data_IF_704248043058
#
_entry.id   IF_704248043058
#
_cell.length_a   1.000
_cell.length_b   1.000
_cell.length_c   1.000
_cell.angle_alpha   90.00
_cell.angle_beta   90.00
_cell.angle_gamma   90.00
#
_symmetry.space_group_name_H-M   'P 1'
#
loop_
_entity.id
_entity.type
_entity.pdbx_description
1 polymer ?
#
# COMPACT_ATOMS: atom_id res chain seq x y z
N UNK A 1 -11.78 8.61 18.80
CA UNK A 1 -11.72 6.92 18.46
C UNK A 1 -10.12 6.78 18.39
N UNK A 2 -9.77 5.64 19.36
CA UNK A 2 -8.87 5.27 19.76
C UNK A 2 -8.75 3.81 18.36
N UNK A 3 -8.49 4.18 17.15
CA UNK A 3 -8.51 3.23 16.18
C UNK A 3 -7.23 2.53 16.38
N UNK A 4 -7.05 1.63 17.11
CA UNK A 4 -5.90 0.24 16.80
C UNK A 4 -5.27 -0.14 15.35
N UNK A 5 -4.42 0.92 15.22
CA UNK A 5 -3.66 0.88 14.04
C UNK A 5 -3.35 -0.60 14.25
N UNK A 6 -3.61 -1.78 14.40
CA UNK A 6 -3.27 -2.97 13.99
C UNK A 6 -2.87 -3.51 12.70
N UNK A 7 -1.69 -3.21 12.59
CA UNK A 7 -0.89 -2.52 10.89
C UNK A 7 -0.87 -4.42 10.18
N UNK A 8 -2.16 -4.78 9.76
CA UNK A 8 -2.46 -5.51 9.57
C UNK A 8 -1.23 -6.50 8.10
N UNK A 9 -0.57 -5.40 8.01
CA UNK A 9 0.50 -5.84 6.83
C UNK A 9 2.23 -5.71 7.69
N UNK A 10 2.18 -6.71 8.75
CA UNK A 10 3.68 -7.10 8.79
C UNK A 10 3.57 -8.44 7.46
N UNK A 11 4.35 -7.70 6.53
CA UNK A 11 4.99 -8.67 5.50
C UNK A 11 5.90 -9.34 6.31
N UNK A 12 5.50 -10.88 6.57
CA UNK A 12 6.46 -11.87 6.72
C UNK A 12 6.65 -11.85 5.00
N UNK A 13 8.11 -11.24 5.40
CA UNK A 13 8.94 -11.84 4.11
C UNK A 13 9.39 -13.24 4.44
N UNK A 14 8.41 -14.73 4.33
CA UNK A 14 8.24 -15.90 3.91
C UNK A 14 9.33 -16.17 2.91
N UNK A 15 10.36 -15.83 3.58
CA UNK A 15 11.65 -16.51 1.89
C UNK A 15 11.02 -17.88 1.58
N UNK A 16 10.55 -18.68 0.78
CA UNK A 16 10.09 -19.64 -0.09
C UNK A 16 11.78 -20.26 0.25
N UNK A 17 11.56 -21.07 1.41
CA UNK A 17 12.56 -22.09 1.71
C UNK A 17 11.63 -23.43 1.29
N UNK A 18 12.11 -23.48 -0.12
CA UNK A 18 11.65 -25.48 -0.49
C UNK A 18 12.25 -25.85 0.87
N UNK A 19 11.83 -26.97 0.83
CA UNK A 19 11.68 -28.45 1.39
C UNK A 19 13.46 -28.49 1.24
N UNK A 20 14.23 -28.08 2.21
CA UNK A 20 15.63 -28.88 2.30
C UNK A 20 15.34 -29.96 3.39
N UNK A 21 14.93 -31.00 2.87
CA UNK A 21 15.29 -32.31 3.77
C UNK A 21 17.18 -32.45 3.80
N UNK A 22 16.77 -32.49 5.02
CA UNK A 22 18.38 -33.29 5.59
C UNK A 22 19.68 -32.69 5.95
N UNK A 23 19.87 -31.58 5.58
CA UNK A 23 21.37 -30.76 5.68
C UNK A 23 21.73 -30.39 7.05
N UNK A 24 20.69 -29.92 7.98
CA UNK A 24 21.38 -30.33 9.47
C UNK A 24 22.14 -30.63 9.91
N UNK A 25 23.63 -30.41 10.14
CA UNK A 25 24.56 -31.49 10.45
C UNK A 25 24.60 -32.06 11.66
N UNK A 26 24.88 -33.33 11.36
CA UNK A 26 24.93 -34.12 12.57
C UNK A 26 25.77 -34.05 13.63
N UNK A 27 25.62 -34.13 14.71
CA UNK A 27 26.03 -33.59 16.03
C UNK A 27 27.51 -34.20 15.82
N UNK A 28 29.07 -32.76 15.12
CA UNK A 28 30.29 -33.29 15.33
C UNK A 28 30.70 -33.84 16.72
N UNK A 29 30.99 -34.88 16.95
CA UNK A 29 31.50 -35.44 18.06
C UNK A 29 32.86 -34.83 18.45
N UNK A 30 33.11 -33.79 19.11
CA UNK A 30 34.10 -32.96 19.23
C UNK A 30 34.47 -33.53 20.69
N UNK A 31 36.13 -34.21 20.03
CA UNK A 31 36.89 -34.96 21.58
C UNK A 31 36.56 -33.42 22.41
N UNK A 32 36.74 -34.18 23.78
CA UNK A 32 37.35 -33.16 24.94
C UNK A 32 38.54 -32.45 25.03
N UNK A 33 38.77 -31.12 24.96
CA UNK A 33 39.62 -30.93 25.31
C UNK A 33 40.01 -30.41 26.61
N UNK A 34 41.14 -31.36 27.10
CA UNK A 34 41.49 -31.12 28.97
C UNK A 34 41.26 -30.10 29.01
N UNK A 35 40.48 -30.22 30.57
CA UNK A 35 40.11 -28.52 31.39
C UNK A 35 41.15 -28.37 31.45
N UNK A 36 41.15 -26.35 31.27
CA UNK A 36 42.05 -25.79 31.50
C UNK A 36 40.99 -24.85 32.39
N UNK A 37 41.15 -24.51 33.62
CA UNK A 37 40.05 -24.16 34.47
C UNK A 37 39.77 -22.67 34.23
N UNK A 38 38.85 -22.05 34.09
CA UNK A 38 39.01 -20.65 33.19
C UNK A 38 38.68 -20.21 34.61
N UNK A 39 39.56 -19.00 34.66
CA UNK A 39 39.06 -17.76 36.16
C UNK A 39 38.42 -17.45 36.26
N UNK A 40 36.97 -17.54 36.45
CA UNK A 40 36.08 -16.72 36.77
C UNK A 40 36.30 -15.10 36.99
N UNK A 41 36.47 -13.96 35.88
CA UNK A 41 36.21 -12.80 36.46
C UNK A 41 34.86 -12.90 37.07
N UNK A 42 34.90 -12.13 37.93
CA UNK A 42 33.89 -11.33 38.81
C UNK A 42 33.01 -10.87 37.39
N UNK A 43 31.54 -11.52 37.08
CA UNK A 43 30.41 -10.95 36.13
C UNK A 43 30.23 -9.67 36.38
N UNK A 44 30.51 -8.17 36.47
CA UNK A 44 29.99 -7.22 36.67
C UNK A 44 28.34 -7.72 36.21
N UNK A 45 27.58 -6.87 37.58
CA UNK A 45 25.95 -6.95 37.58
C UNK A 45 26.00 -6.60 36.23
N UNK A 46 25.22 -7.07 35.26
CA UNK A 46 24.28 -6.95 33.65
C UNK A 46 23.71 -5.75 34.25
N UNK A 47 23.46 -4.83 34.04
CA UNK A 47 22.62 -3.58 33.85
C UNK A 47 22.44 -3.05 32.21
N UNK A 48 20.69 -4.09 32.22
CA UNK A 48 20.08 -3.37 31.10
C UNK A 48 20.50 -2.67 30.29
N UNK A 49 20.79 -2.05 28.99
CA UNK A 49 21.23 -0.55 29.05
C UNK A 49 19.63 0.14 28.68
N UNK A 50 19.07 1.02 29.73
CA UNK A 50 17.89 1.97 29.62
C UNK A 50 17.75 2.36 28.42
N UNK A 51 16.54 2.46 27.03
CA UNK A 51 16.21 2.67 26.18
C UNK A 51 16.86 4.10 25.97
N UNK A 52 16.71 4.85 26.77
CA UNK A 52 17.02 6.42 26.84
C UNK A 52 18.45 6.27 26.41
N UNK A 53 19.56 5.56 27.11
CA UNK A 53 21.03 6.14 26.93
C UNK A 53 21.77 5.34 25.60
N UNK A 54 20.63 5.15 24.65
CA UNK A 54 21.40 4.67 23.28
C UNK A 54 22.03 5.55 22.95
N UNK A 55 22.79 5.48 21.98
CA UNK A 55 23.60 6.46 21.04
C UNK A 55 22.97 7.21 19.95
N UNK A 56 21.39 6.43 19.83
CA UNK A 56 19.86 7.42 19.07
C UNK A 56 20.17 8.46 19.80
N UNK A 57 19.92 9.06 21.19
CA UNK A 57 19.63 10.12 21.79
C UNK A 57 20.24 11.32 21.51
N UNK A 58 21.59 10.93 21.43
CA UNK A 58 23.01 11.93 22.26
C UNK A 58 23.42 12.05 21.06
N UNK A 59 23.20 12.33 19.49
CA UNK A 59 24.21 13.24 18.88
C UNK A 59 24.09 14.34 18.66
N UNK A 60 25.05 15.46 19.15
CA UNK A 60 25.03 16.84 19.50
C UNK A 60 24.99 17.28 17.89
N UNK A 61 25.62 16.34 16.88
CA UNK A 61 25.23 16.46 15.14
C UNK A 61 24.53 16.78 14.93
N UNK A 62 24.41 17.58 13.64
CA UNK A 62 23.32 17.42 12.86
C UNK A 62 22.77 16.41 12.43
N UNK A 63 21.55 15.89 11.44
CA UNK A 63 21.36 15.16 10.62
C UNK A 63 22.47 14.97 9.01
N UNK A 64 22.78 16.51 8.49
CA UNK A 64 23.72 16.82 7.81
C UNK A 64 24.98 16.41 8.25
N UNK A 65 25.38 16.62 8.90
CA UNK A 65 27.05 16.75 9.67
C UNK A 65 26.94 14.91 9.75
N UNK A 66 26.11 14.14 10.10
CA UNK A 66 26.07 12.85 10.84
C UNK A 66 26.35 12.26 9.18
N UNK A 67 25.50 12.25 7.86
CA UNK A 67 25.42 12.18 7.04
C UNK A 67 26.75 12.30 5.78
N UNK A 68 27.22 13.42 6.21
CA UNK A 68 28.46 13.69 5.49
C UNK A 68 29.40 13.40 5.68
N UNK A 69 29.91 13.41 7.31
CA UNK A 69 30.92 13.29 7.72
C UNK A 69 31.10 11.47 8.41
N UNK A 70 30.60 10.64 8.70
CA UNK A 70 30.25 10.07 9.18
C UNK A 70 30.18 8.36 7.99
N UNK A 71 30.66 6.92 7.76
CA UNK A 71 30.72 6.47 6.34
C UNK A 71 29.51 5.67 6.64
N UNK A 72 29.27 5.64 7.84
CA UNK A 72 27.79 4.99 7.89
C UNK A 72 26.44 6.26 8.46
N UNK A 73 26.60 7.39 8.44
CA UNK A 73 25.77 8.50 9.08
C UNK A 73 24.68 8.27 8.11
N UNK A 74 24.27 7.89 7.01
CA UNK A 74 23.17 7.26 6.76
C UNK A 74 22.19 6.88 7.67
N UNK A 75 22.58 5.41 7.47
CA UNK A 75 22.02 3.92 7.95
C UNK A 75 22.15 4.45 9.38
N UNK A 76 22.67 5.05 10.50
CA UNK A 76 22.48 5.44 11.80
C UNK A 76 21.20 6.75 11.75
N UNK A 77 20.88 7.62 10.57
CA UNK A 77 19.72 8.06 10.72
C UNK A 77 18.43 7.56 10.42
N UNK A 78 18.47 6.75 9.40
CA UNK A 78 17.50 5.44 9.36
C UNK A 78 17.27 4.85 10.75
N UNK A 79 18.01 4.33 11.13
CA UNK A 79 17.67 3.68 12.44
C UNK A 79 17.06 4.64 13.56
N UNK A 80 17.68 5.74 13.87
CA UNK A 80 17.69 6.80 14.61
C UNK A 80 15.66 7.22 14.28
N UNK A 81 15.09 7.23 13.18
CA UNK A 81 14.16 7.15 13.00
C UNK A 81 13.22 6.19 13.28
N UNK A 82 13.55 5.26 13.04
CA UNK A 82 13.04 3.94 13.44
C UNK A 82 12.82 3.63 14.49
N UNK A 83 13.57 4.04 15.36
CA UNK A 83 14.09 4.04 16.44
C UNK A 83 12.37 5.16 17.65
N UNK A 84 12.50 6.28 17.09
CA UNK A 84 11.64 7.16 17.63
C UNK A 84 10.50 6.94 17.15
N UNK A 85 10.09 5.79 15.64
CA UNK A 85 9.05 5.76 15.64
C UNK A 85 8.26 4.81 16.41
N UNK A 86 9.08 3.51 16.67
CA UNK A 86 8.64 3.01 17.55
C UNK A 86 8.45 3.00 18.49
N UNK A 87 8.68 3.83 19.34
CA UNK A 87 8.88 4.99 21.09
C UNK A 87 6.87 5.57 20.17
N UNK A 88 6.22 5.82 19.31
CA UNK A 88 5.33 6.87 19.28
C UNK A 88 6.05 8.09 19.24
N UNK A 89 7.53 8.50 18.86
CA UNK A 89 7.53 9.64 18.96
C UNK A 89 7.87 10.19 17.21
N UNK A 90 6.43 9.97 16.86
CA UNK A 90 6.28 10.50 15.43
C UNK A 90 6.81 11.85 14.44
N UNK A 91 6.60 13.16 15.53
CA UNK A 91 7.27 14.07 15.10
C UNK A 91 8.71 14.46 15.03
N UNK A 92 9.84 13.18 16.22
CA UNK A 92 11.29 13.45 15.88
C UNK A 92 11.44 12.14 14.64
N UNK A 93 10.58 11.31 14.34
CA UNK A 93 10.68 10.38 13.11
C UNK A 93 10.57 11.44 12.13
N UNK A 94 9.62 11.95 12.16
CA UNK A 94 9.61 13.02 11.13
C UNK A 94 10.23 13.96 10.41
N UNK A 95 10.82 14.72 11.50
CA UNK A 95 11.69 15.63 11.32
C UNK A 95 12.97 15.11 10.96
N UNK A 96 13.02 14.18 11.15
CA UNK A 96 14.88 13.56 11.07
C UNK A 96 14.33 12.87 9.35
N UNK A 97 13.97 12.30 9.52
CA UNK A 97 13.40 11.83 7.87
C UNK A 97 13.29 12.37 6.95
N UNK A 98 12.27 13.74 6.88
CA UNK A 98 11.97 14.77 6.08
C UNK A 98 13.90 15.27 5.84
N UNK A 99 14.43 15.87 7.04
CA UNK A 99 15.85 16.37 6.83
C UNK A 99 16.64 15.38 6.07
N UNK A 100 16.85 14.17 6.10
CA UNK A 100 17.29 13.36 5.33
C UNK A 100 17.15 13.17 4.05
N UNK A 101 16.15 13.01 3.21
CA UNK A 101 14.99 13.04 2.30
C UNK A 101 15.61 14.32 1.39
N UNK A 102 15.53 15.72 2.26
CA UNK A 102 15.77 17.10 1.74
C UNK A 102 16.76 16.50 1.25
N UNK A 103 18.18 16.50 2.08
CA UNK A 103 19.78 16.20 1.91
C UNK A 103 20.45 15.68 0.46
N UNK A 104 19.50 14.53 0.87
CA UNK A 104 19.44 13.60 -0.81
C UNK A 104 18.87 14.33 -2.18
N UNK A 105 18.06 14.85 -1.76
CA UNK A 105 17.28 15.77 -3.14
C UNK A 105 18.27 16.79 -3.42
N UNK A 106 18.88 17.72 -2.55
CA UNK A 106 19.99 18.82 -3.18
C UNK A 106 21.69 18.09 -3.33
N UNK A 107 21.75 16.65 -2.88
CA UNK A 107 22.97 15.84 -3.09
C UNK A 107 22.87 15.90 -4.45
N UNK A 108 21.25 15.47 -5.33
CA UNK A 108 21.24 14.77 -6.46
C UNK A 108 21.23 15.67 -7.73
N UNK A 109 20.41 17.32 -7.27
CA UNK A 109 20.65 18.46 -7.71
C UNK A 109 22.57 18.89 -8.07
N UNK A 110 23.06 18.92 -7.14
CA UNK A 110 24.33 19.07 -7.51
C UNK A 110 25.37 18.35 -8.11
N UNK A 111 25.26 16.84 -8.20
CA UNK A 111 25.04 15.82 -9.57
C UNK A 111 25.17 16.05 -11.30
N UNK A 112 23.92 16.57 -10.91
CA UNK A 112 23.43 16.62 -12.50
C UNK A 112 23.97 18.04 -12.62
N UNK A 113 24.40 19.47 -11.97
CA UNK A 113 25.08 20.55 -12.75
C UNK A 113 26.49 20.00 -12.92
N UNK A 114 26.96 19.44 -12.56
CA UNK A 114 28.40 18.42 -12.78
C UNK A 114 28.71 18.05 -13.88
N UNK A 115 27.69 16.86 -14.11
CA UNK A 115 27.18 16.21 -15.45
C UNK A 115 27.24 16.98 -16.45
N UNK A 116 26.53 18.11 -16.80
CA UNK A 116 26.15 18.86 -18.02
C UNK A 116 27.47 19.47 -18.28
N UNK A 117 28.17 20.30 -17.51
CA UNK A 117 29.53 21.02 -17.33
C UNK A 117 30.68 20.91 -18.01
N UNK A 118 31.11 19.55 -18.85
CA UNK A 118 32.07 19.57 -19.44
C UNK A 118 32.04 18.67 -20.55
N UNK A 119 31.57 18.78 -21.79
CA UNK A 119 32.21 17.91 -22.85
C UNK A 119 33.39 19.18 -23.17
N UNK A 120 34.17 19.15 -22.94
CA UNK A 120 35.48 20.05 -22.66
C UNK A 120 36.11 19.48 -23.79
N UNK A 121 36.92 20.22 -24.74
CA UNK A 121 37.40 19.06 -25.91
C UNK A 121 39.00 18.52 -25.15
N UNK A 122 39.10 17.38 -25.68
CA UNK A 122 40.33 16.84 -25.34
C UNK A 122 41.65 17.79 -26.26
N UNK A 123 41.93 18.94 -25.34
CA UNK A 123 43.13 19.25 -25.47
C UNK A 123 44.33 19.51 -24.77
N UNK A 124 45.12 18.65 -24.48
CA UNK A 124 46.64 18.35 -24.11
C UNK A 124 46.92 19.46 -22.74
N UNK A 125 47.17 18.47 -21.67
CA UNK A 125 48.11 18.29 -21.29
C UNK A 125 48.46 19.54 -19.76
N UNK A 126 48.09 19.46 -18.91
CA UNK A 126 48.43 19.45 -17.20
C UNK A 126 48.66 18.98 -16.52
N UNK A 127 49.49 18.12 -15.65
CA UNK A 127 49.40 16.97 -14.89
C UNK A 127 49.29 18.06 -13.05
N UNK A 128 48.80 16.77 -12.68
CA UNK A 128 49.00 17.09 -11.18
C UNK A 128 47.73 18.25 -10.53
N UNK A 129 46.33 18.15 -10.62
CA UNK A 129 45.69 18.62 -8.85
C UNK A 129 45.49 17.86 -8.21
N UNK A 130 45.51 17.64 -7.21
CA UNK A 130 45.18 17.05 -6.03
C UNK A 130 43.52 16.47 -5.76
N UNK A 131 43.17 15.05 -6.05
CA UNK A 131 42.12 14.64 -5.68
C UNK A 131 41.93 14.96 -4.37
N UNK A 132 41.28 16.09 -3.90
CA UNK A 132 40.17 16.34 -2.74
C UNK A 132 38.95 16.01 -3.36
N UNK A 133 38.79 14.67 -3.10
CA UNK A 133 37.78 13.48 -3.45
C UNK A 133 36.71 13.84 -2.71
N UNK A 134 35.83 15.26 -2.97
CA UNK A 134 34.66 15.83 -2.70
C UNK A 134 33.63 14.68 -2.59
N UNK A 135 33.05 14.54 -0.58
CA UNK A 135 32.39 13.51 0.08
C UNK A 135 30.77 14.17 -0.52
N UNK A 136 31.31 12.98 -2.12
CA UNK A 136 29.71 12.66 -2.59
C UNK A 136 28.74 11.60 -1.64
N UNK A 137 27.74 11.99 -1.33
CA UNK A 137 26.96 10.85 -0.45
C UNK A 137 26.87 10.07 -1.29
N UNK A 138 27.42 8.61 -0.57
CA UNK A 138 27.07 7.26 -1.57
C UNK A 138 25.65 7.04 -1.83
N UNK A 139 24.58 7.62 -0.74
CA UNK A 139 23.51 6.64 -0.35
C UNK A 139 22.62 7.61 -1.40
N UNK A 140 21.59 6.88 -2.12
CA UNK A 140 20.87 7.44 -3.18
C UNK A 140 19.61 7.05 -3.13
N UNK A 141 19.23 6.09 -2.19
CA UNK A 141 18.09 5.29 -1.67
C UNK A 141 17.04 6.65 -0.40
N UNK A 142 16.43 7.04 -0.72
CA UNK A 142 15.60 7.45 -0.13
C UNK A 142 14.22 6.85 0.06
N UNK A 143 14.05 5.97 -0.22
CA UNK A 143 12.12 5.22 -0.58
C UNK A 143 11.81 5.41 0.46
N UNK A 144 12.78 4.23 1.94
CA UNK A 144 12.17 3.95 3.10
C UNK A 144 11.57 5.41 3.96
N UNK A 145 12.74 6.29 4.17
CA UNK A 145 12.49 7.45 4.36
C UNK A 145 11.32 8.42 4.20
N UNK A 146 11.13 8.20 2.87
CA UNK A 146 10.03 8.78 2.31
C UNK A 146 8.46 8.05 3.02
N UNK A 147 8.15 7.31 2.76
CA UNK A 147 7.39 5.91 3.71
C UNK A 147 7.25 6.45 5.09
N UNK A 148 8.54 6.50 5.57
CA UNK A 148 8.44 6.88 6.91
C UNK A 148 7.86 8.68 7.48
N UNK A 149 8.26 9.16 6.51
CA UNK A 149 7.51 10.73 6.47
C UNK A 149 6.30 10.76 6.24
N UNK A 150 5.54 9.97 5.22
CA UNK A 150 4.31 9.52 5.11
C UNK A 150 3.25 9.36 6.14
N UNK A 151 4.03 7.86 6.75
CA UNK A 151 4.16 7.24 8.47
C UNK A 151 3.48 8.19 9.37
N UNK A 152 4.23 9.00 9.27
CA UNK A 152 4.49 10.39 10.43
C UNK A 152 3.66 10.93 10.00
N UNK A 153 3.22 11.57 9.05
CA UNK A 153 2.37 12.36 8.85
C UNK A 153 1.21 12.78 9.18
N UNK A 154 0.43 10.89 8.54
CA UNK A 154 -0.45 10.38 8.88
C UNK A 154 -0.86 10.46 10.64
N UNK A 155 -0.25 9.81 11.50
CA UNK A 155 -0.21 9.82 12.86
C UNK A 155 -0.33 11.30 13.04
N UNK A 156 0.61 12.39 12.73
CA UNK A 156 0.33 13.76 13.29
C UNK A 156 -0.87 14.52 12.61
N UNK A 157 -1.65 13.59 11.92
CA UNK A 157 -3.26 14.28 11.57
C UNK A 157 -3.04 15.15 9.91
N UNK A 158 -1.39 15.33 9.84
CA UNK A 158 -1.38 16.07 8.86
C UNK A 158 -1.22 15.44 7.54
N UNK A 159 -2.94 15.19 6.92
CA UNK A 159 -3.31 14.43 5.43
C UNK A 159 -2.99 14.82 4.35
N UNK A 160 -3.36 16.35 4.31
CA UNK A 160 -2.64 17.12 3.13
C UNK A 160 -1.26 16.80 2.60
N UNK A 161 -0.41 17.05 3.74
CA UNK A 161 1.14 16.67 3.62
C UNK A 161 1.32 15.28 3.25
N UNK A 162 0.57 14.36 4.23
CA UNK A 162 1.06 13.30 3.45
C UNK A 162 0.31 12.49 2.18
N UNK A 163 -0.49 13.46 1.28
CA UNK A 163 -1.01 13.16 0.36
C UNK A 163 0.02 13.69 -0.69
N UNK A 164 0.40 14.82 -0.93
CA UNK A 164 1.70 15.84 -1.34
C UNK A 164 2.78 14.93 -1.74
N UNK A 165 3.45 14.53 -0.57
CA UNK A 165 4.14 13.51 0.04
C UNK A 165 3.98 12.40 -0.46
N UNK A 166 2.96 11.48 -0.86
CA UNK A 166 2.32 10.62 -1.64
C UNK A 166 2.30 10.50 -3.07
N UNK A 167 2.07 11.82 -3.65
CA UNK A 167 2.07 12.23 -4.93
C UNK A 167 3.05 12.30 -5.57
N UNK A 168 4.38 12.37 -4.99
CA UNK A 168 6.18 12.16 -5.24
C UNK A 168 6.76 11.20 -5.68
N UNK A 169 5.49 10.19 -4.82
CA UNK A 169 6.34 8.66 -4.23
C UNK A 169 6.24 7.77 -5.55
N UNK A 170 7.47 7.36 -5.89
CA UNK A 170 7.37 5.80 -7.00
C UNK A 170 6.64 4.52 -6.84
N UNK A 171 5.03 4.21 -7.19
CA UNK A 171 4.66 3.32 -6.27
C UNK A 171 4.60 1.72 -7.84
N UNK A 172 5.96 1.23 -7.21
CA UNK A 172 6.49 -0.17 -7.68
C UNK A 172 6.09 -1.39 -6.88
N UNK A 173 6.07 -1.15 -5.61
CA UNK A 173 6.30 -2.08 -4.59
C UNK A 173 5.04 -2.03 -3.81
N UNK A 174 3.99 -3.18 -3.63
CA UNK A 174 3.05 -3.63 -3.02
C UNK A 174 2.38 -2.29 -1.97
N UNK A 175 4.03 -2.61 -0.99
CA UNK A 175 3.77 -1.57 0.29
C UNK A 175 3.49 -0.29 -0.15
N UNK A 176 4.30 0.50 -0.64
CA UNK A 176 4.11 1.24 -1.49
C UNK A 176 2.71 1.83 -1.81
N UNK A 177 2.14 1.16 -2.98
CA UNK A 177 1.14 1.04 -3.37
C UNK A 177 -0.23 1.18 -1.99
N UNK A 178 -0.53 0.59 -1.43
CA UNK A 178 -0.98 0.50 -0.51
C UNK A 178 -1.24 1.32 0.67
N UNK A 179 0.39 1.74 1.10
CA UNK A 179 0.38 3.18 1.61
C UNK A 179 -0.14 4.69 0.68
N UNK A 180 0.15 4.52 -0.63
CA UNK A 180 -0.66 5.30 -1.23
C UNK A 180 -1.87 5.59 -1.04
N UNK A 181 -2.28 4.40 -1.44
CA UNK A 181 -4.20 4.36 -1.56
C UNK A 181 -4.83 4.26 -0.33
N UNK A 182 -4.13 4.10 1.01
CA UNK A 182 -4.70 4.06 2.50
C UNK A 182 -4.72 5.89 2.58
N UNK A 183 -3.51 6.79 1.71
CA UNK A 183 -3.35 8.32 2.04
C UNK A 183 -4.40 9.43 1.45
N UNK A 184 -4.45 8.50 0.15
CA UNK A 184 -5.62 9.10 -0.81
C UNK A 184 -6.65 9.37 -0.19
N UNK A 185 -7.23 7.80 0.21
CA UNK A 185 -8.74 7.21 0.67
C UNK A 185 -8.84 8.64 1.97
N UNK A 186 -7.98 8.38 2.93
CA UNK A 186 -8.21 9.67 4.37
C UNK A 186 -7.98 10.80 3.86
N UNK A 187 -7.33 11.17 2.73
CA UNK A 187 -7.79 12.43 2.06
C UNK A 187 -9.32 12.86 1.56
N UNK A 188 -10.03 11.40 1.16
CA UNK A 188 -11.02 11.51 -0.03
C UNK A 188 -10.90 11.58 -1.29
N UNK A 189 -9.69 11.52 -1.28
CA UNK A 189 -9.21 11.15 -2.82
C UNK A 189 -9.30 9.61 -3.52
N UNK A 190 -10.71 9.08 -3.46
CA UNK A 190 -10.68 7.86 -3.71
C UNK A 190 -10.38 7.36 -5.23
N UNK A 191 -10.88 8.27 -5.95
CA UNK A 191 -10.71 8.06 -7.09
C UNK A 191 -9.48 7.72 -7.79
N UNK A 192 -8.41 8.65 -7.15
CA UNK A 192 -7.02 8.31 -7.03
C UNK A 192 -6.54 6.69 -6.23
N UNK A 193 -7.39 6.81 -5.34
CA UNK A 193 -6.85 5.53 -4.23
C UNK A 193 -7.15 4.41 -5.50
N UNK A 194 -8.17 4.51 -6.33
CA UNK A 194 -8.75 3.05 -7.17
C UNK A 194 -8.07 3.07 -8.07
N UNK A 195 -7.71 4.21 -8.64
CA UNK A 195 -6.73 4.18 -9.76
C UNK A 195 -4.96 3.21 -9.15
N UNK A 196 -4.54 3.77 -8.31
CA UNK A 196 -3.14 3.28 -8.20
C UNK A 196 -3.30 1.73 -7.85
N UNK A 197 -4.42 0.92 -7.45
CA UNK A 197 -5.09 -0.18 -6.87
C UNK A 197 -4.90 -1.08 -8.11
N UNK A 198 -5.85 -0.60 -9.03
CA UNK A 198 -6.18 -0.98 -10.19
C UNK A 198 -4.71 -1.16 -11.23
N UNK A 199 -3.70 -0.14 -11.08
CA UNK A 199 -2.80 -0.41 -12.02
C UNK A 199 -1.33 -1.25 -11.04
N UNK A 200 -1.25 -1.43 -10.07
CA UNK A 200 -0.97 -2.73 -9.35
C UNK A 200 -1.44 -3.78 -9.70
N UNK A 201 -2.48 -4.18 -9.79
CA UNK A 201 -3.58 -5.11 -10.35
C UNK A 201 -3.17 -5.80 -11.69
N UNK A 202 -3.20 -4.96 -12.55
CA UNK A 202 -2.85 -5.10 -13.64
C UNK A 202 -1.29 -6.11 -14.13
N UNK A 203 -0.35 -5.48 -13.18
CA UNK A 203 0.97 -6.14 -12.94
C UNK A 203 0.53 -7.60 -12.25
N UNK A 204 -0.06 -7.33 -10.99
CA UNK A 204 -0.03 -8.97 -10.10
C UNK A 204 -1.85 -9.25 -9.99
N UNK A 205 -2.40 -9.58 -11.36
CA UNK A 205 -3.86 -9.98 -10.83
C UNK A 205 -4.37 -10.96 -10.00
N UNK A 206 -3.30 -11.67 -8.77
CA UNK A 206 -4.19 -12.60 -7.95
C UNK A 206 -3.97 -11.98 -6.63
N UNK A 207 -3.77 -11.01 -6.34
CA UNK A 207 -3.00 -10.04 -5.01
C UNK A 207 -4.84 -10.18 -4.46
N UNK A 208 -5.50 -10.67 -3.33
CA UNK A 208 -6.46 -10.39 -2.52
C UNK A 208 -6.39 -9.26 -1.82
N UNK A 209 -4.98 -8.69 -1.48
CA UNK A 209 -5.62 -7.74 -0.47
C UNK A 209 -5.58 -6.34 -1.46
N UNK A 210 -5.27 -6.77 -2.43
CA UNK A 210 -5.46 -5.64 -3.29
C UNK A 210 -7.16 -5.00 -3.80
N UNK A 211 -7.61 -6.21 -4.36
CA UNK A 211 -8.92 -6.58 -4.51
C UNK A 211 -9.88 -5.94 -3.21
N UNK A 212 -9.87 -6.34 -2.05
CA UNK A 212 -9.81 -5.80 -0.51
C UNK A 212 -9.88 -4.10 -0.71
N UNK A 213 -9.01 -4.27 -0.70
CA UNK A 213 -8.56 -2.58 -0.44
C UNK A 213 -9.26 -1.93 -1.50
N UNK A 214 -9.67 -2.29 -2.71
CA UNK A 214 -9.84 -1.53 -3.95
C UNK A 214 -11.76 -1.57 -3.85
N UNK A 215 -12.22 -2.44 -2.99
CA UNK A 215 -13.72 -2.55 -2.51
C UNK A 215 -14.15 -1.55 -1.14
N UNK A 216 -12.79 -1.84 -0.16
CA UNK A 216 -12.78 -0.72 0.59
C UNK A 216 -13.02 0.33 0.16
N UNK A 217 -11.91 0.69 -0.20
CA UNK A 217 -11.83 2.11 -1.07
C UNK A 217 -13.42 2.67 -1.60
N UNK A 218 -13.63 2.38 -2.21
CA UNK A 218 -14.91 2.54 -3.65
C UNK A 218 -16.09 2.75 -2.12
N UNK A 219 -16.58 1.74 -1.52
CA UNK A 219 -17.36 1.40 -0.59
C UNK A 219 -17.15 2.59 0.34
N UNK A 220 -16.02 3.03 0.78
CA UNK A 220 -15.84 4.19 2.07
C UNK A 220 -16.18 5.57 1.21
N UNK A 221 -15.47 5.81 -0.32
CA UNK A 221 -16.14 7.16 -1.06
C UNK A 221 -17.75 6.89 -1.31
N UNK A 222 -18.43 5.64 -0.70
CA UNK A 222 -20.09 5.93 -1.20
C UNK A 222 -20.79 6.40 0.07
N UNK A 223 -19.56 5.86 1.33
CA UNK A 223 -20.51 6.68 2.42
C UNK A 223 -20.43 7.98 3.22
N UNK A 224 -19.06 8.40 2.56
CA UNK A 224 -18.71 10.00 2.22
C UNK A 224 -19.24 10.56 2.01
N UNK A 225 -20.12 10.37 0.38
CA UNK A 225 -21.13 11.21 0.03
C UNK A 225 -22.17 11.33 0.52
N UNK A 226 -22.68 10.15 0.97
CA UNK A 226 -24.19 10.44 1.98
C UNK A 226 -24.06 11.52 3.63
N UNK A 227 -22.54 11.73 3.35
CA UNK A 227 -22.73 12.76 4.79
C UNK A 227 -22.73 14.29 3.84
N UNK A 228 -22.53 14.34 2.93
CA UNK A 228 -22.51 15.95 2.32
C UNK A 228 -23.65 16.46 1.84
N UNK A 229 -24.15 16.99 2.31
CA UNK A 229 -25.85 17.48 1.52
C UNK A 229 -26.11 17.86 0.75
N UNK A 230 -27.10 17.03 -0.41
CA UNK A 230 -26.95 16.37 -1.70
C UNK A 230 -27.14 18.12 -2.68
N UNK A 231 -26.19 18.25 -3.39
CA UNK A 231 -26.37 19.70 -3.99
C UNK A 231 -27.45 19.65 -5.42
N UNK A 232 -28.25 20.50 -5.19
CA UNK A 232 -29.77 20.80 -5.94
C UNK A 232 -29.34 20.34 -8.03
N UNK A 233 -28.14 20.57 -7.72
CA UNK A 233 -27.82 20.04 -9.33
C UNK A 233 -26.81 19.47 -9.71
N UNK A 234 -26.67 18.15 -9.14
CA UNK A 234 -25.87 17.28 -9.31
C UNK A 234 -27.07 15.87 -10.17
N UNK A 235 -25.96 15.79 -11.36
CA UNK A 235 -26.94 14.50 -11.97
C UNK A 235 -27.03 13.59 -11.72
N UNK A 236 -28.33 12.49 -11.66
CA UNK A 236 -28.82 11.27 -11.25
C UNK A 236 -27.92 10.45 -10.30
N UNK A 237 -28.20 10.92 -8.96
CA UNK A 237 -27.09 10.25 -8.09
C UNK A 237 -27.32 8.92 -7.66
N UNK A 238 -28.62 8.26 -8.18
CA UNK A 238 -28.44 7.07 -8.05
C UNK A 238 -27.98 6.32 -8.89
N UNK A 239 -27.64 6.73 -10.22
CA UNK A 239 -26.68 5.89 -11.22
C UNK A 239 -25.38 5.95 -10.82
N UNK A 240 -24.54 6.76 -9.90
CA UNK A 240 -23.49 6.95 -9.82
C UNK A 240 -23.17 5.93 -8.53
N UNK A 241 -23.89 6.34 -7.52
CA UNK A 241 -24.03 5.39 -6.20
C UNK A 241 -24.05 3.64 -6.82
N UNK A 242 -25.07 3.49 -7.78
CA UNK A 242 -25.13 2.25 -8.23
C UNK A 242 -23.90 1.55 -9.04
N UNK A 243 -23.20 2.21 -9.45
CA UNK A 243 -21.88 1.99 -10.29
C UNK A 243 -21.17 1.85 -9.26
N UNK A 244 -20.73 2.54 -8.29
CA UNK A 244 -20.18 2.45 -7.28
C UNK A 244 -19.82 1.40 -6.39
N UNK A 245 -21.33 1.48 -6.04
CA UNK A 245 -21.98 0.05 -4.78
C UNK A 245 -21.57 -1.56 -5.70
N UNK A 246 -22.21 -1.39 -7.39
CA UNK A 246 -21.49 -2.73 -7.86
C UNK A 246 -20.28 -3.20 -8.01
N UNK A 247 -19.39 -1.92 -8.15
CA UNK A 247 -17.99 -2.24 -8.86
C UNK A 247 -17.09 -2.15 -6.91
N UNK A 248 -17.90 -2.15 -5.85
CA UNK A 248 -17.10 -2.29 -4.52
C UNK A 248 -17.23 -3.94 -4.62
N UNK A 249 -18.88 -4.18 -4.62
CA UNK A 249 -19.40 -5.80 -4.44
C UNK A 249 -18.53 -6.44 -5.33
N UNK A 250 -18.07 -6.53 -6.95
CA UNK A 250 -17.38 -7.39 -7.46
C UNK A 250 -15.74 -7.50 -6.81
N UNK A 251 -15.53 -6.36 -6.72
CA UNK A 251 -13.91 -6.37 -6.17
C UNK A 251 -13.99 -7.06 -4.68
N UNK A 252 -15.04 -7.05 -4.01
CA UNK A 252 -14.85 -7.91 -2.56
C UNK A 252 -14.95 -9.35 -2.97
N UNK A 253 -15.82 -8.95 -4.11
CA UNK A 253 -16.40 -10.56 -3.90
C UNK A 253 -15.05 -11.48 -4.97
N UNK A 254 -14.81 -10.67 -5.51
CA UNK A 254 -12.88 -11.14 -5.91
C UNK A 254 -11.94 -11.61 -4.87
N UNK A 255 -11.93 -10.57 -4.14
CA UNK A 255 -10.83 -10.74 -2.99
C UNK A 255 -11.37 -12.07 -2.19
N UNK A 256 -12.51 -11.88 -1.76
CA UNK A 256 -12.83 -13.20 -1.05
C UNK A 256 -13.18 -14.45 -1.89
N UNK A 257 -12.81 -14.54 -2.96
CA UNK A 257 -12.68 -15.82 -3.98
C UNK A 257 -10.93 -15.82 -3.62
N UNK A 258 -10.44 -15.69 -4.27
CA UNK A 258 -8.64 -15.53 -4.01
C UNK A 258 -8.43 -15.50 -2.47
N UNK A 259 -8.88 -15.52 -1.59
CA UNK A 259 -8.92 -15.70 -0.12
C UNK A 259 -9.09 -17.27 0.01
N UNK A 260 -9.99 -17.98 -0.46
CA UNK A 260 -10.58 -19.11 -0.47
C UNK A 260 -9.76 -20.24 -1.21
N UNK A 261 -8.67 -19.52 -2.32
CA UNK A 261 -8.17 -20.58 -2.93
C UNK A 261 -6.79 -20.49 -2.66
N UNK A 262 -6.36 -19.31 -1.19
CA UNK A 262 -5.30 -19.12 -0.54
C UNK A 262 -4.95 -20.10 0.51
N UNK A 263 -3.61 -20.56 0.59
CA UNK A 263 -3.15 -21.42 1.35
C UNK A 263 -3.45 -21.31 2.71
N UNK A 264 -4.00 -19.95 3.65
CA UNK A 264 -4.54 -19.38 4.68
C UNK A 264 -5.38 -20.33 5.47
N UNK A 265 -6.14 -20.58 4.53
CA UNK A 265 -7.33 -21.50 4.56
C UNK A 265 -7.24 -23.05 5.30
N UNK A 266 -5.91 -23.70 5.23
CA UNK A 266 -5.09 -24.55 5.34
C UNK A 266 -4.38 -24.65 6.63
N UNK A 267 -3.66 -23.65 6.95
CA UNK A 267 -2.46 -23.47 8.28
C UNK A 267 -3.18 -22.73 9.04
N UNK A 268 -2.95 -24.05 10.09
CA UNK A 268 -3.56 -23.68 11.56
C UNK A 268 -2.87 -22.14 12.00
N UNK A 269 -2.23 -22.37 11.81
CA UNK A 269 -1.47 -20.86 12.73
C UNK A 269 -2.30 -19.21 12.51
N UNK A 270 -2.63 -19.17 11.08
CA UNK A 270 -3.15 -18.41 10.54
C UNK A 270 -4.64 -18.31 10.31
N UNK A 271 -5.44 -19.18 10.84
CA UNK A 271 -6.41 -19.48 10.79
C UNK A 271 -7.79 -18.53 11.49
N UNK A 272 -7.10 -18.17 12.59
CA UNK A 272 -7.61 -16.85 13.59
C UNK A 272 -7.59 -15.61 12.42
N UNK A 273 -6.81 -15.26 12.05
CA UNK A 273 -6.17 -14.20 10.87
C UNK A 273 -7.68 -14.17 9.61
N UNK A 274 -7.46 -15.16 9.00
CA UNK A 274 -7.84 -16.00 8.27
C UNK A 274 -9.26 -15.71 8.60
N UNK A 275 -10.08 -16.08 9.62
CA UNK A 275 -11.54 -15.86 10.14
C UNK A 275 -12.21 -15.09 9.87
N UNK A 276 -10.99 -13.89 10.94
CA UNK A 276 -11.30 -12.49 11.24
C UNK A 276 -11.69 -11.66 10.00
N UNK A 277 -10.28 -12.09 8.59
CA UNK A 277 -10.41 -11.28 7.53
C UNK A 277 -11.89 -11.74 6.86
N UNK A 278 -11.82 -12.73 6.86
CA UNK A 278 -13.26 -12.96 5.71
C UNK A 278 -14.53 -12.68 6.62
N UNK A 279 -14.59 -12.67 8.07
CA UNK A 279 -15.97 -12.32 8.35
C UNK A 279 -16.07 -10.71 8.32
N UNK A 280 -15.23 -9.76 8.41
CA UNK A 280 -15.14 -8.74 8.09
C UNK A 280 -15.25 -8.26 6.27
N UNK A 281 -14.91 -9.22 5.41
CA UNK A 281 -15.27 -9.28 3.94
C UNK A 281 -16.92 -9.64 3.58
N UNK A 282 -17.47 -10.87 4.79
CA UNK A 282 -18.88 -11.72 4.88
C UNK A 282 -19.56 -10.12 4.85
N UNK A 283 -19.71 -9.31 5.97
CA UNK A 283 -20.13 -8.39 6.41
C UNK A 283 -20.33 -7.23 5.43
N UNK A 284 -19.11 -7.33 4.42
CA UNK A 284 -19.35 -5.75 4.02
C UNK A 284 -19.89 -6.19 2.33
N UNK A 285 -19.57 -7.70 2.11
CA UNK A 285 -20.29 -7.71 0.65
C UNK A 285 -21.85 -8.19 1.22
N UNK A 286 -22.49 -8.27 2.14
CA UNK A 286 -23.65 -8.52 2.83
C UNK A 286 -24.75 -6.60 2.45
N UNK A 287 -23.80 -6.37 2.93
CA UNK A 287 -24.23 -5.13 3.18
C UNK A 287 -24.22 -4.30 1.47
N UNK A 288 -23.94 -4.32 0.81
CA UNK A 288 -23.75 -3.62 -0.46
C UNK A 288 -24.61 -4.14 -1.47
N UNK A 289 -24.57 -6.17 -1.18
CA UNK A 289 -25.83 -6.90 -2.05
C UNK A 289 -26.80 -6.20 -1.44
N UNK A 290 -27.07 -6.22 -0.43
CA UNK A 290 -28.66 -5.55 0.40
C UNK A 290 -28.78 -4.33 -0.53
N UNK A 291 -27.76 -3.07 -0.66
CA UNK A 291 -28.10 -1.78 -1.55
C UNK A 291 -28.18 -2.13 -3.00
N UNK A 292 -27.43 -3.18 -3.84
CA UNK A 292 -27.87 -3.70 -4.82
C UNK A 292 -29.25 -4.67 -5.18
N UNK A 293 -29.93 -4.42 -4.32
CA UNK A 293 -31.34 -5.31 -4.28
C UNK A 293 -31.33 -6.98 -4.37
N UNK A 294 -29.99 -7.67 -4.06
CA UNK A 294 -29.37 -8.64 -4.71
C UNK A 294 -29.70 -9.73 -3.28
N UNK A 295 -31.01 -10.54 -3.84
CA UNK A 295 -31.57 -11.79 -2.61
C UNK A 295 -30.95 -12.52 -2.68
N UNK A 296 -29.96 -12.81 -1.71
CA UNK A 296 -29.64 -14.21 -1.25
C UNK A 296 -30.66 -15.10 -0.49
N UNK A 297 -31.36 -16.39 -1.15
CA UNK A 297 -32.23 -16.95 -0.18
C UNK A 297 -31.17 -17.15 1.22
N UNK A 298 -31.70 -17.17 1.98
CA UNK A 298 -31.67 -17.31 3.54
C UNK A 298 -31.53 -18.80 4.09
N UNK A 299 -32.08 -19.31 2.65
CA UNK A 299 -32.11 -21.20 3.26
C UNK A 299 -30.76 -22.26 3.14
N UNK A 300 -30.98 -22.40 4.79
CA UNK A 300 -30.08 -23.09 5.30
C UNK A 300 -29.95 -24.51 4.61
N UNK A 301 -30.66 -24.61 3.39
CA UNK A 301 -30.74 -26.18 2.56
C UNK A 301 -29.44 -25.80 1.43
N UNK A 302 -28.75 -26.89 1.57
CA UNK A 302 -27.40 -26.72 0.97
C UNK A 302 -27.45 -26.52 -0.66
N UNK A 303 -28.86 -26.87 -1.63
CA UNK A 303 -28.61 -26.83 -2.60
C UNK A 303 -29.72 -25.23 -3.60
N UNK A 304 -28.79 -24.42 -3.38
CA UNK A 304 -29.48 -22.87 -4.09
C UNK A 304 -28.67 -23.52 -5.46
N UNK A 305 -29.40 -23.33 -6.62
CA UNK A 305 -28.76 -23.86 -7.64
C UNK A 305 -27.44 -22.21 -8.03
N UNK A 306 -26.54 -22.42 -7.96
CA UNK A 306 -26.17 -21.89 -8.47
C UNK A 306 -26.02 -20.87 -9.73
N UNK A 307 -26.53 -21.81 -10.56
CA UNK A 307 -26.67 -21.21 -12.09
C UNK A 307 -28.28 -19.99 -11.50
N UNK A 308 -28.55 -20.05 -11.03
CA UNK A 308 -29.16 -19.02 -10.76
C UNK A 308 -29.07 -17.87 -10.10
N UNK A 309 -27.97 -18.17 -8.81
CA UNK A 309 -27.24 -16.78 -8.51
C UNK A 309 -26.51 -15.85 -9.43
N UNK A 310 -25.72 -16.89 -10.33
CA UNK A 310 -25.10 -16.24 -11.50
C UNK A 310 -26.08 -15.86 -12.59
N UNK A 311 -27.25 -16.07 -12.92
CA UNK A 311 -28.34 -15.31 -13.44
C UNK A 311 -28.73 -13.69 -13.06
N UNK A 312 -29.08 -14.06 -11.92
CA UNK A 312 -29.08 -12.91 -11.04
C UNK A 312 -27.99 -12.06 -10.75
N UNK A 313 -26.36 -11.93 -10.73
CA UNK A 313 -25.62 -11.14 -10.75
C UNK A 313 -25.61 -10.85 -12.54
N UNK A 314 -25.51 -11.70 -13.32
CA UNK A 314 -25.62 -11.13 -14.46
C UNK A 314 -26.65 -9.96 -15.33
N UNK A 315 -27.80 -10.43 -14.53
CA UNK A 315 -28.75 -9.50 -15.36
C UNK A 315 -28.67 -8.30 -14.77
N UNK A 316 -28.58 -8.19 -13.35
CA UNK A 316 -28.64 -7.18 -12.50
C UNK A 316 -27.58 -6.31 -11.61
N UNK A 317 -26.18 -6.66 -12.02
CA UNK A 317 -25.07 -5.86 -12.27
C UNK A 317 -24.37 -5.92 -13.31
N UNK A 318 -24.16 -7.28 -14.04
CA UNK A 318 -22.89 -6.96 -14.85
C UNK A 318 -23.33 -6.63 -16.32
N UNK A 319 -24.91 -6.50 -16.36
CA UNK A 319 -25.45 -6.06 -17.81
C UNK A 319 -25.49 -4.87 -17.90
N UNK A 320 -26.04 -4.15 -16.56
CA UNK A 320 -26.43 -2.63 -16.66
C UNK A 320 -25.20 -1.69 -16.48
N UNK A 321 -23.90 -2.51 -15.72
CA UNK A 321 -22.66 -2.04 -15.86
C UNK A 321 -21.72 -1.56 -17.34
N UNK A 322 -22.08 -2.64 -17.62
CA UNK A 322 -21.39 -3.01 -19.37
C UNK A 322 -22.00 -1.87 -20.25
N UNK A 323 -23.91 -1.67 -19.84
CA UNK A 323 -24.32 -0.63 -21.26
C UNK A 323 -23.98 0.80 -20.36
N UNK A 324 -23.68 1.28 -18.90
CA UNK A 324 -23.44 2.12 -19.00
C UNK A 324 -21.88 2.35 -19.91
N UNK A 325 -21.31 1.47 -19.11
CA UNK A 325 -19.71 1.89 -19.34
C UNK A 325 -19.59 2.29 -21.31
N UNK A 326 -20.20 1.09 -21.85
CA UNK A 326 -20.34 1.45 -23.39
C UNK A 326 -20.97 3.24 -23.70
N UNK A 327 -22.00 3.26 -22.96
CA UNK A 327 -22.59 4.78 -22.88
C UNK A 327 -21.74 5.89 -22.13
N UNK A 328 -20.63 5.65 -21.71
CA UNK A 328 -19.34 6.54 -21.15
C UNK A 328 -18.36 6.56 -22.16
N UNK A 329 -18.13 5.49 -22.88
CA UNK A 329 -17.29 5.73 -23.98
C UNK A 329 -17.96 6.10 -25.41
N UNK A 330 -18.87 5.75 -25.42
CA UNK A 330 -19.50 6.89 -26.77
C UNK A 330 -19.83 8.35 -26.68
N UNK A 331 -19.84 8.88 -25.40
CA UNK A 331 -19.74 10.16 -24.57
C UNK A 331 -18.75 10.68 -25.03
N UNK A 332 -17.43 10.15 -24.38
CA UNK A 332 -16.37 10.43 -24.47
C UNK A 332 -15.06 10.49 -25.90
N UNK A 333 -16.28 9.11 -27.09
CA UNK A 333 -15.75 9.43 -28.23
C UNK A 333 -16.66 10.69 -28.97
N UNK A 334 -17.77 11.23 -28.49
CA UNK A 334 -18.36 12.03 -28.96
C UNK A 334 -17.77 13.40 -28.72
N UNK A 335 -16.94 13.67 -27.57
CA UNK A 335 -16.34 14.94 -26.88
C UNK A 335 -15.19 15.18 -27.47
N UNK A 336 -14.51 14.03 -27.96
CA UNK A 336 -13.32 14.16 -28.68
C UNK A 336 -13.67 15.12 -30.09
N UNK A 337 -14.84 14.58 -30.61
CA UNK A 337 -14.58 15.19 -32.39
C UNK A 337 -15.38 16.16 -32.20
N UNK A 338 -15.68 16.66 -31.23
CA UNK A 338 -16.24 18.17 -31.22
C UNK A 338 -15.38 19.12 -29.94
N UNK A 339 -14.36 18.64 -29.56
CA UNK A 339 -13.53 19.81 -28.97
C UNK A 339 -12.51 20.04 -29.58
N UNK A 340 -12.60 21.16 -30.59
CA UNK A 340 -11.81 22.20 -31.17
C UNK A 340 -11.90 23.11 -30.00
N UNK A 341 -11.41 24.16 -29.25
CA UNK A 341 -10.92 25.48 -29.38
C UNK A 341 -11.80 25.77 -27.85
N UNK A 342 -11.76 25.69 -26.86
CA UNK A 342 -12.23 26.69 -25.38
C UNK A 342 -11.74 25.40 -23.95
N UNK A 343 -10.28 25.97 -23.66
CA UNK A 343 -9.98 25.49 -22.22
C UNK A 343 -11.20 25.78 -21.60
N UNK A 344 -11.93 24.99 -20.56
CA UNK A 344 -12.84 25.83 -19.70
C UNK A 344 -13.31 24.95 -18.38
N UNK A 345 -12.11 25.00 -17.29
CA UNK A 345 -12.12 23.91 -16.66
C UNK A 345 -13.29 23.61 -15.64
N UNK A 346 -14.48 23.43 -16.36
CA UNK A 346 -14.97 22.74 -15.73
C UNK A 346 -15.19 21.69 -14.55
N UNK A 347 -16.00 21.88 -13.22
CA UNK A 347 -15.25 21.13 -12.48
C UNK A 347 -16.52 19.75 -12.52
N UNK A 348 -15.95 19.08 -13.18
CA UNK A 348 -16.92 17.92 -13.21
C UNK A 348 -16.86 16.92 -12.36
N UNK A 349 -18.29 16.62 -11.43
CA UNK A 349 -18.26 15.63 -10.33
C UNK A 349 -17.64 14.30 -10.73
N UNK A 350 -16.73 13.79 -9.59
CA UNK A 350 -15.60 12.68 -10.12
C UNK A 350 -16.61 11.64 -10.28
N UNK A 351 -17.11 11.31 -11.12
CA UNK A 351 -17.49 9.61 -11.45
C UNK A 351 -16.45 8.71 -11.52
N UNK A 352 -16.74 7.77 -10.48
CA UNK A 352 -15.46 6.49 -10.43
C UNK A 352 -15.07 6.48 -11.80
N UNK A 353 -13.42 6.68 -11.88
CA UNK A 353 -12.74 6.61 -13.49
C UNK A 353 -13.68 5.36 -14.22
N UNK A 354 -13.71 5.44 -15.64
CA UNK A 354 -14.28 4.08 -16.35
C UNK A 354 -13.62 3.26 -16.35
N UNK A 355 -12.13 3.40 -16.30
CA UNK A 355 -11.27 2.78 -16.14
C UNK A 355 -11.50 1.75 -15.11
N UNK A 356 -11.67 1.99 -14.11
CA UNK A 356 -11.83 0.83 -12.60
C UNK A 356 -13.03 0.18 -12.97
N UNK A 357 -13.82 0.71 -13.58
CA UNK A 357 -15.29 0.04 -13.80
C UNK A 357 -15.17 -0.58 -14.68
N UNK A 358 -14.42 -0.70 -15.94
CA UNK A 358 -14.08 -1.52 -16.84
C UNK A 358 -13.11 -2.98 -16.30
N UNK A 359 -12.18 -2.29 -15.49
CA UNK A 359 -10.96 -2.92 -15.19
C UNK A 359 -11.91 -4.31 -14.49
N UNK A 360 -12.32 -3.99 -13.71
CA UNK A 360 -13.43 -4.87 -12.45
C UNK A 360 -14.60 -5.61 -13.20
N UNK A 361 -15.27 -5.31 -14.18
CA UNK A 361 -16.46 -5.81 -14.57
C UNK A 361 -15.56 -7.21 -15.74
N UNK A 362 -14.50 -6.28 -16.14
CA UNK A 362 -13.58 -7.78 -17.10
C UNK A 362 -12.53 -8.49 -16.42
N UNK A 363 -12.71 -8.37 -15.23
CA UNK A 363 -12.08 -9.36 -14.13
C UNK A 363 -13.09 -10.57 -13.73
N UNK A 364 -14.26 -10.20 -13.69
CA UNK A 364 -15.59 -10.77 -13.50
C UNK A 364 -15.47 -12.66 -14.27
N UNK A 365 -15.65 -13.50 -13.23
CA UNK A 365 -15.46 -15.09 -13.65
C UNK A 365 -16.57 -15.34 -12.76
N UNK A 366 -18.07 -15.90 -13.69
CA UNK A 366 -18.89 -16.79 -12.92
C UNK A 366 -18.55 -17.67 -11.73
N UNK A 367 -16.88 -18.05 -11.78
CA UNK A 367 -16.81 -19.36 -10.49
C UNK A 367 -16.32 -18.39 -9.19
N UNK A 368 -16.25 -16.70 -9.22
CA UNK A 368 -16.68 -16.12 -8.28
C UNK A 368 -17.82 -16.17 -7.32
N UNK A 369 -19.05 -16.45 -7.69
CA UNK A 369 -20.09 -16.68 -7.48
C UNK A 369 -19.99 -18.31 -6.72
N UNK A 370 -19.64 -19.08 -7.39
CA UNK A 370 -19.88 -20.56 -6.65
C UNK A 370 -18.95 -20.50 -5.33
N UNK A 371 -17.87 -20.17 -5.70
CA UNK A 371 -17.45 -20.27 -4.43
C UNK A 371 -17.74 -19.18 -3.38
N UNK A 372 -18.71 -18.91 -3.35
CA UNK A 372 -19.38 -17.59 -2.19
C UNK A 372 -20.66 -18.23 -1.51
N UNK A 373 -21.37 -19.80 -1.96
CA UNK A 373 -22.31 -19.93 -2.16
C UNK A 373 -22.67 -21.41 -0.54
N UNK A 374 -21.18 -21.29 -0.15
CA UNK A 374 -21.27 -22.25 0.59
C UNK A 374 -21.39 -21.65 2.41
N UNK A 375 -22.34 -22.14 2.99
CA UNK A 375 -23.15 -20.84 4.46
C UNK A 375 -22.07 -21.53 5.56
N UNK A 376 -21.48 -22.35 5.58
CA UNK A 376 -20.37 -22.85 7.16
C UNK A 376 -19.77 -22.88 7.22
N UNK A 377 -19.43 -21.56 7.05
CA UNK A 377 -17.81 -20.61 7.30
C UNK A 377 -17.81 -19.49 7.11
N UNK A 378 -19.36 -18.63 7.25
CA UNK A 378 -19.16 -16.89 7.88
C UNK A 378 -20.38 -17.66 9.14
#
# INVERSE_FOLDING_TARGET
MEDNDDFPFSFGNVSDDEESDGIFCQPKVEAQPTASTPVKAAQEPYYPQIDQDGWFHNSAKSVQETMLQEKTGATKIKMRADHYYMLGQFKEAYDLAHEYCRIIALNEINLIDRGNGGIARPDEGHTTSPSNGGDVLKVTDSKEMQEMIIRCAIKLGRMSEAADLADGLVALEPGTVFLKAKVYSAVGRFDDAAHILVDYQKTRSSNYAVWRSLGETILTSIQDTVTTPPSPFTPDSDSVTFVKATTALLALLRARHLMRCSLWSSVSYAQQRYDREMSILCKNIASLEHRCDIVRPYIATADIDDLSMQAQFESKIITPLRKILESWNDSIASSLTTSTTTETTATTQKILLPEVVDFVVSAWDPQVISSSTTPNQC
#
